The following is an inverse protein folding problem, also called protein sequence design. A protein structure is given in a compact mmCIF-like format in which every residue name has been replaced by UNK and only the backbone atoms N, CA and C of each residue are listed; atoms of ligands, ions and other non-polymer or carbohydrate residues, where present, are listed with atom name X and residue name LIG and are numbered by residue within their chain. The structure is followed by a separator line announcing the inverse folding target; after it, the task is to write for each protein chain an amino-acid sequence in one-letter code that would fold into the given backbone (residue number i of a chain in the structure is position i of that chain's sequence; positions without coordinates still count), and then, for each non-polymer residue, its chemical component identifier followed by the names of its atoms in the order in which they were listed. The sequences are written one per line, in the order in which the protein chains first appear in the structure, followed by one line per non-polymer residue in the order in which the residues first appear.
data_IF_695455720739
#
_entry.id   IF_695455720739
#
_cell.length_a   1.000
_cell.length_b   1.000
_cell.length_c   1.000
_cell.angle_alpha   90.00
_cell.angle_beta   90.00
_cell.angle_gamma   90.00
#
_symmetry.space_group_name_H-M   'P 1'
#
loop_
_entity.id
_entity.type
_entity.pdbx_description
1 polymer ?
#
# COMPACT_ATOMS: atom_id res chain seq x y z
N UNK A 1 17.80 3.07 4.57
CA UNK A 1 16.89 3.05 4.24
C UNK A 1 15.51 3.95 3.33
N UNK A 2 14.84 3.35 2.57
CA UNK A 2 13.20 4.42 1.98
C UNK A 2 12.07 2.80 2.18
N UNK A 3 11.52 3.75 1.90
CA UNK A 3 9.87 3.41 2.22
C UNK A 3 9.05 3.84 0.81
N UNK A 4 8.43 3.44 0.23
CA UNK A 4 7.43 3.38 -0.37
C UNK A 4 5.82 3.54 0.08
N UNK A 5 4.94 4.85 0.78
CA UNK A 5 3.55 4.56 1.23
C UNK A 5 3.14 4.57 0.37
N UNK A 6 2.05 3.71 0.38
CA UNK A 6 0.68 3.88 -0.64
C UNK A 6 -0.47 4.34 0.66
N UNK A 7 -1.39 5.17 0.03
CA UNK A 7 -2.42 5.59 1.10
C UNK A 7 -3.57 5.46 -0.11
N UNK A 8 -4.46 4.45 0.43
CA UNK A 8 -5.90 4.14 0.03
C UNK A 8 -6.75 5.06 -0.08
N UNK A 9 -7.40 6.08 -0.85
CA UNK A 9 -8.84 6.31 -0.94
C UNK A 9 -9.83 6.13 -0.38
N UNK A 10 -10.93 6.97 0.05
CA UNK A 10 -12.38 5.82 0.66
C UNK A 10 -12.75 4.96 -0.42
N UNK A 11 -12.75 3.52 -0.22
CA UNK A 11 -13.14 2.77 -0.93
C UNK A 11 -14.87 3.00 -0.94
N UNK A 12 -15.39 2.61 -2.37
CA UNK A 12 -16.89 2.49 -2.46
C UNK A 12 -17.47 1.62 -1.80
N UNK A 13 -17.38 0.59 -1.32
CA UNK A 13 -17.82 -0.52 -0.46
C UNK A 13 -16.27 -1.02 0.30
N UNK A 14 -16.65 -0.06 1.88
CA UNK A 14 -14.90 -0.73 2.61
C UNK A 14 -15.01 -2.36 2.72
N UNK A 15 -16.30 -3.44 3.00
CA UNK A 15 -16.62 -4.38 3.44
C UNK A 15 -16.09 -5.67 2.19
N UNK A 16 -16.10 -5.11 1.35
CA UNK A 16 -15.32 -5.49 -0.34
C UNK A 16 -14.11 -5.21 -0.22
N UNK A 17 -13.48 -4.01 0.05
CA UNK A 17 -11.97 -3.61 0.24
C UNK A 17 -11.48 -4.44 1.22
N UNK A 18 -11.90 -4.62 2.54
CA UNK A 18 -11.06 -5.35 3.55
C UNK A 18 -10.55 -6.96 3.49
N UNK A 19 -12.00 -7.30 2.55
CA UNK A 19 -11.82 -8.59 2.26
C UNK A 19 -11.06 -9.27 1.41
N UNK A 20 -10.67 -8.47 -0.09
CA UNK A 20 -10.00 -8.43 -1.30
C UNK A 20 -8.58 -7.86 -0.54
N UNK A 21 -8.57 -7.38 -0.08
CA UNK A 21 -7.14 -6.64 0.55
C UNK A 21 -6.82 -8.07 1.46
N UNK A 22 -7.51 -8.73 2.49
CA UNK A 22 -6.49 -9.46 3.30
C UNK A 22 -6.61 -10.45 2.66
N UNK A 23 -7.17 -11.26 1.86
CA UNK A 23 -7.42 -12.39 1.11
C UNK A 23 -6.89 -12.51 -0.37
N UNK A 24 -6.90 -11.46 -0.73
CA UNK A 24 -6.06 -11.71 -2.35
C UNK A 24 -4.69 -10.36 -2.54
N UNK A 25 -5.17 -9.61 -2.26
CA UNK A 25 -4.03 -8.33 -2.66
C UNK A 25 -2.76 -8.55 -1.38
N UNK A 26 -3.03 -8.95 -0.10
CA UNK A 26 -1.21 -9.10 0.49
C UNK A 26 -1.04 -10.27 0.05
N UNK A 27 -1.84 -11.41 0.36
CA UNK A 27 -0.58 -12.23 -0.47
C UNK A 27 0.31 -12.12 -1.67
N UNK A 28 -0.73 -11.46 -2.54
CA UNK A 28 0.55 -10.98 -3.52
C UNK A 28 1.92 -10.41 -2.90
N UNK A 29 1.12 -9.10 -2.40
CA UNK A 29 2.11 -8.25 -1.91
C UNK A 29 3.71 -8.59 -1.60
N UNK A 30 3.13 -10.13 -0.51
CA UNK A 30 4.13 -10.51 0.51
C UNK A 30 5.05 -11.19 -0.20
N UNK A 31 4.68 -11.72 -1.38
CA UNK A 31 5.71 -12.31 -2.63
C UNK A 31 6.55 -11.71 -2.47
N UNK A 32 6.86 -10.18 -2.93
CA UNK A 32 7.74 -9.16 -3.34
C UNK A 32 9.43 -8.93 -2.13
N UNK A 33 10.34 -9.04 -2.94
CA UNK A 33 11.22 -8.64 -2.21
C UNK A 33 11.62 -7.94 -0.93
N UNK A 34 11.29 -7.47 -0.10
CA UNK A 34 11.18 -6.10 1.08
C UNK A 34 11.95 -6.39 2.44
N UNK A 35 12.10 -5.47 2.74
CA UNK A 35 12.74 -5.66 4.29
C UNK A 35 11.37 -5.51 5.26
N UNK A 36 10.47 -5.20 5.37
CA UNK A 36 9.39 -4.77 5.98
C UNK A 36 8.00 -4.88 5.16
N UNK A 37 6.54 -4.71 5.67
CA UNK A 37 5.42 -4.28 5.31
C UNK A 37 4.96 -3.71 6.88
N UNK A 38 4.55 -2.28 7.25
CA UNK A 38 3.84 -1.88 7.35
C UNK A 38 2.37 -1.47 7.64
N UNK A 39 1.36 -2.48 8.09
CA UNK A 39 -0.24 -1.97 7.44
C UNK A 39 -0.96 -0.97 8.60
N UNK A 40 -1.60 0.29 7.88
CA UNK A 40 -2.46 0.81 9.19
C UNK A 40 -3.79 0.78 8.78
N UNK A 41 -5.07 1.03 9.05
CA UNK A 41 -6.13 1.23 8.92
C UNK A 41 -6.51 2.73 10.19
N UNK A 42 -6.80 4.03 8.53
CA UNK A 42 -7.17 5.13 9.56
C UNK A 42 -8.34 4.50 10.35
N UNK A 43 -8.56 5.60 11.49
CA UNK A 43 -9.43 5.58 12.15
C UNK A 43 -10.37 6.71 12.28
N UNK A 44 -9.65 7.87 11.99
CA UNK A 44 -9.34 9.27 11.90
C UNK A 44 -8.94 10.28 12.04
N UNK A 45 -9.33 11.90 12.10
CA UNK A 45 -8.03 12.63 12.16
C UNK A 45 -8.37 12.94 13.42
N UNK A 46 -7.64 14.44 14.25
CA UNK A 46 -7.25 15.04 14.73
C UNK A 46 -8.08 15.36 15.73
N UNK A 47 -8.64 16.49 14.42
CA UNK A 47 -10.29 17.42 14.43
C UNK A 47 -10.81 16.79 14.23
N UNK A 48 -11.28 15.21 14.44
CA UNK A 48 -12.49 14.95 13.98
C UNK A 48 -13.42 14.67 12.02
N UNK A 49 -12.38 15.63 11.65
CA UNK A 49 -12.96 15.36 10.41
C UNK A 49 -12.38 14.11 9.76
N UNK A 50 -13.49 14.04 8.42
CA UNK A 50 -13.37 12.50 7.73
C UNK A 50 -12.10 12.56 6.86
N UNK A 51 -11.32 11.76 6.81
CA UNK A 51 -10.21 11.32 6.56
C UNK A 51 -10.32 11.40 5.09
N UNK A 52 -8.95 11.84 4.47
CA UNK A 52 -9.41 11.51 3.17
C UNK A 52 -8.71 10.10 2.49
N UNK A 53 -8.31 9.76 3.35
CA UNK A 53 -7.56 8.15 3.30
C UNK A 53 -8.34 7.18 4.34
N UNK A 54 -8.34 6.10 3.64
CA UNK A 54 -8.39 4.91 4.30
C UNK A 54 -7.67 4.19 4.80
N UNK A 55 -6.76 3.56 4.17
CA UNK A 55 -5.67 2.78 4.69
C UNK A 55 -3.93 2.73 4.44
N UNK A 56 -3.46 2.56 4.70
CA UNK A 56 -1.56 2.82 4.52
C UNK A 56 -1.87 2.00 4.39
N UNK A 57 -0.44 1.61 3.83
CA UNK A 57 0.57 0.47 3.77
C UNK A 57 1.99 0.95 3.61
N UNK A 58 2.71 1.12 4.21
CA UNK A 58 4.55 1.46 4.11
C UNK A 58 5.35 0.12 3.94
N UNK A 59 5.89 0.21 2.99
CA UNK A 59 6.85 -0.90 2.35
C UNK A 59 8.25 -0.27 2.40
N UNK A 60 8.97 -1.30 3.19
CA UNK A 60 10.23 -1.11 3.63
C UNK A 60 11.68 -1.51 2.69
N UNK A 61 12.28 -0.48 2.00
CA UNK A 61 13.05 -1.18 1.20
C UNK A 61 14.74 -0.51 2.06
N UNK A 62 16.06 -1.57 1.58
CA UNK A 62 17.33 -0.97 1.91
C UNK A 62 17.37 0.33 1.40
N UNK A 63 17.22 0.62 -0.04
CA UNK A 63 17.88 1.72 -0.58
C UNK A 63 16.93 2.12 -2.17
N UNK A 64 17.27 2.98 -2.59
CA UNK A 64 16.78 3.26 -3.80
C UNK A 64 16.83 2.04 -5.03
N UNK A 65 18.08 1.42 -5.30
CA UNK A 65 17.91 0.79 -6.01
C UNK A 65 17.16 -0.61 -5.69
N UNK A 66 16.98 -1.49 -4.17
CA UNK A 66 16.18 -2.15 -3.80
C UNK A 66 14.71 -2.23 -4.05
N UNK A 67 14.81 -0.88 -4.09
CA UNK A 67 12.96 -0.28 -4.39
C UNK A 67 12.63 -0.37 -5.98
N UNK A 68 13.03 -0.34 -6.98
CA UNK A 68 13.26 -0.27 -8.25
C UNK A 68 13.72 -1.91 -8.66
N UNK A 69 14.82 -2.36 -7.87
CA UNK A 69 14.73 -3.90 -8.52
C UNK A 69 13.15 -4.32 -8.17
N UNK A 70 12.70 -4.75 -6.73
CA UNK A 70 11.67 -5.10 -6.11
C UNK A 70 10.28 -4.90 -7.08
N UNK A 71 10.38 -3.10 -7.39
CA UNK A 71 9.09 -2.70 -7.75
C UNK A 71 8.56 -3.49 -9.47
N UNK A 72 9.97 -3.55 -10.14
CA UNK A 72 10.34 -3.65 -11.39
C UNK A 72 9.93 -5.45 -11.73
N UNK A 73 10.39 -6.24 -10.36
CA UNK A 73 10.50 -7.86 -10.61
C UNK A 73 9.23 -8.35 -11.04
N UNK A 74 9.01 -9.24 -11.42
CA UNK A 74 7.42 -9.41 -11.94
C UNK A 74 6.88 -9.64 -10.47
N UNK A 75 7.06 -9.93 -9.38
CA UNK A 75 5.79 -10.19 -7.88
C UNK A 75 5.67 -8.55 -7.95
N UNK A 76 6.36 -7.33 -7.93
CA UNK A 76 6.06 -6.12 -8.28
C UNK A 76 5.39 -5.66 -8.83
N UNK A 77 5.35 -5.96 -10.36
CA UNK A 77 4.55 -5.91 -11.48
C UNK A 77 3.05 -6.11 -11.49
N UNK A 78 3.07 -7.28 -10.35
CA UNK A 78 1.77 -7.87 -10.49
C UNK A 78 1.13 -7.25 -8.82
N UNK A 79 1.73 -7.15 -7.99
CA UNK A 79 1.16 -6.23 -7.09
C UNK A 79 0.72 -5.05 -7.60
N UNK A 80 1.29 -4.28 -8.29
CA UNK A 80 0.93 -2.99 -8.73
C UNK A 80 -0.22 -2.86 -9.57
N UNK A 81 -0.49 -4.02 -10.58
CA UNK A 81 -1.60 -4.22 -11.62
C UNK A 81 -2.48 -4.40 -10.73
N UNK A 82 -2.72 -5.53 -9.72
CA UNK A 82 -3.32 -5.51 -8.68
C UNK A 82 -4.23 -4.54 -8.16
N UNK A 83 -4.00 -3.25 -8.15
CA UNK A 83 -4.23 -2.15 -7.22
C UNK A 83 -5.81 -1.87 -7.79
N UNK A 84 -5.70 -1.89 -9.35
CA UNK A 84 -6.65 -1.09 -10.14
C UNK A 84 -8.19 -2.40 -9.68
N UNK A 85 -8.22 -3.41 -9.30
CA UNK A 85 -9.29 -4.56 -9.23
C UNK A 85 -9.54 -4.13 -7.53
N UNK A 86 -9.47 -3.29 -6.48
CA UNK A 86 -9.87 -3.16 -5.24
C UNK A 86 -9.95 -2.16 -5.06
N UNK A 87 -8.75 -0.88 -4.94
CA UNK A 87 -8.63 0.78 -5.17
C UNK A 87 -9.76 1.68 -5.25
N UNK A 88 -11.01 1.09 -5.24
CA UNK A 88 -11.90 2.37 -5.71
C UNK A 88 -12.12 3.51 -5.39
N UNK A 89 -11.31 3.73 -4.31
CA UNK A 89 -11.03 5.36 -3.79
C UNK A 89 -9.73 6.08 -4.45
N UNK A 90 -9.29 5.09 -5.60
CA UNK A 90 -8.34 5.59 -5.69
C UNK A 90 -6.94 5.11 -4.98
N UNK A 91 -5.74 5.22 -5.26
CA UNK A 91 -4.08 5.63 -5.01
C UNK A 91 -3.35 6.60 -4.55
N UNK A 92 -2.90 7.09 -3.61
CA UNK A 92 -1.43 7.76 -3.85
C UNK A 92 -0.59 7.54 -3.68
N UNK A 93 0.92 7.12 -4.34
CA UNK A 93 2.19 6.65 -3.91
C UNK A 93 3.37 7.39 -3.44
N UNK A 94 3.56 7.72 -2.39
CA UNK A 94 5.04 8.54 -2.45
C UNK A 94 6.43 7.52 -2.01
N UNK A 95 7.65 8.04 -2.47
CA UNK A 95 8.97 7.05 -1.85
C UNK A 95 8.88 8.42 -0.57
N UNK A 96 9.57 7.83 0.51
CA UNK A 96 10.60 8.79 1.41
C UNK A 96 11.54 8.21 1.64
N UNK A 97 12.68 9.05 2.51
CA UNK A 97 13.70 8.25 2.59
C UNK A 97 13.71 8.18 4.59
N UNK A 98 13.87 7.24 5.27
CA UNK A 98 13.70 7.02 6.43
C UNK A 98 14.58 7.57 7.28
N UNK A 99 14.41 8.71 8.25
CA UNK A 99 15.21 9.47 9.08
C UNK A 99 15.97 8.36 9.82
#
# INVERSE_FOLDING_TARGET
MVKLTVLYGQPKDPAAFEKYYANTHMPIARKMDVRKIELSKVIGTPDGSTPAFYRIADIYFEDMAHLQRSTGAPEGQVTVADLRNFATGGVTVLVSEVA
#
